data_IF_355362957734
#
_entry.id   IF_355362957734
#
_cell.length_a   1.000
_cell.length_b   1.000
_cell.length_c   1.000
_cell.angle_alpha   90.00
_cell.angle_beta   90.00
_cell.angle_gamma   90.00
#
_symmetry.space_group_name_H-M   'P 1'
#
loop_
_entity.id
_entity.type
_entity.pdbx_description
1 polymer ?
#
# COMPACT_ATOMS: atom_id res chain seq x y z
N UNK A 1 -19.79 -6.07 35.98
CA UNK A 1 -19.06 -4.93 34.13
C UNK A 1 -19.63 -6.04 33.06
N UNK A 2 -20.69 -6.18 32.53
CA UNK A 2 -20.77 -7.15 31.57
C UNK A 2 -20.85 -6.09 30.23
N UNK A 3 -19.57 -6.49 29.31
CA UNK A 3 -19.51 -5.84 28.07
C UNK A 3 -20.45 -6.75 27.09
N UNK A 4 -21.47 -6.16 26.73
CA UNK A 4 -22.69 -6.69 25.86
C UNK A 4 -22.10 -6.18 24.67
N UNK A 5 -21.67 -7.24 23.82
CA UNK A 5 -21.41 -6.70 22.12
C UNK A 5 -20.69 -7.72 21.40
N UNK A 6 -20.38 -8.88 22.15
CA UNK A 6 -19.63 -10.22 21.21
C UNK A 6 -20.68 -10.77 20.98
N UNK A 7 -21.02 -10.69 19.16
CA UNK A 7 -22.26 -11.85 18.75
C UNK A 7 -21.58 -12.98 19.06
N UNK A 8 -22.62 -14.10 19.49
CA UNK A 8 -22.15 -15.68 19.64
C UNK A 8 -21.49 -16.33 18.36
N UNK A 9 -21.71 -15.46 17.25
CA UNK A 9 -21.54 -16.17 16.27
C UNK A 9 -20.65 -15.41 15.19
N UNK A 10 -19.54 -15.35 14.76
CA UNK A 10 -18.43 -14.50 13.85
C UNK A 10 -19.33 -14.87 12.65
N UNK A 11 -19.75 -14.31 11.72
CA UNK A 11 -20.36 -14.45 10.38
C UNK A 11 -18.92 -14.34 9.76
N UNK A 12 -19.32 -15.68 8.67
CA UNK A 12 -17.73 -15.60 7.77
C UNK A 12 -18.07 -14.27 6.94
N UNK A 13 -16.90 -13.31 6.98
CA UNK A 13 -16.74 -12.00 6.58
C UNK A 13 -17.02 -12.50 4.36
N UNK A 14 -18.01 -12.01 4.23
CA UNK A 14 -18.54 -11.84 2.88
C UNK A 14 -17.45 -11.87 1.55
N UNK A 15 -17.30 -13.60 0.89
CA UNK A 15 -16.53 -13.47 0.26
C UNK A 15 -17.06 -12.69 -1.07
N UNK A 16 -17.05 -11.27 -1.13
CA UNK A 16 -18.02 -10.86 -2.52
C UNK A 16 -17.24 -9.21 -2.60
N UNK A 17 -16.91 -9.76 -4.21
CA UNK A 17 -15.87 -8.61 -4.91
C UNK A 17 -17.02 -7.58 -5.25
N UNK A 18 -17.87 -7.41 -4.87
CA UNK A 18 -19.56 -6.58 -5.68
C UNK A 18 -19.54 -5.20 -5.10
N UNK A 19 -19.37 -4.41 -5.76
CA UNK A 19 -18.52 -2.83 -5.48
C UNK A 19 -20.36 -1.90 -5.12
N UNK A 20 -21.45 -2.69 -4.98
CA UNK A 20 -22.35 -1.83 -5.22
C UNK A 20 -23.01 -1.51 -3.73
N UNK A 21 -22.78 -2.53 -2.95
CA UNK A 21 -23.43 -2.54 -1.51
C UNK A 21 -22.67 -1.78 -0.67
N UNK A 22 -23.25 -0.82 0.61
CA UNK A 22 -22.25 0.00 1.03
C UNK A 22 -21.48 -1.10 2.40
N UNK A 23 -20.77 -0.76 1.92
CA UNK A 23 -19.39 -1.72 2.98
C UNK A 23 -19.75 -1.31 4.15
N UNK A 24 -20.72 -1.84 5.23
CA UNK A 24 -20.82 -1.10 6.62
C UNK A 24 -19.77 -2.31 7.59
N UNK A 25 -18.87 -2.65 7.21
CA UNK A 25 -17.53 -3.82 7.74
C UNK A 25 -16.09 -3.65 7.21
N UNK A 26 -15.15 -3.37 8.05
CA UNK A 26 -13.53 -3.32 7.50
C UNK A 26 -13.55 -4.08 6.89
N UNK A 27 -12.71 -4.16 6.04
CA UNK A 27 -11.96 -5.22 4.78
C UNK A 27 -11.11 -6.05 6.04
N UNK A 28 -11.91 -7.28 6.27
CA UNK A 28 -10.38 -8.23 7.00
C UNK A 28 -10.21 -9.05 5.96
N UNK A 29 -9.24 -9.57 5.25
CA UNK A 29 -8.99 -10.73 4.75
C UNK A 29 -9.11 -11.85 5.50
N UNK A 30 -9.86 -12.87 5.38
CA UNK A 30 -9.71 -13.87 6.45
C UNK A 30 -8.99 -14.96 6.52
N UNK A 31 -8.54 -15.02 4.84
CA UNK A 31 -7.52 -16.05 4.63
C UNK A 31 -5.99 -15.28 4.81
N UNK A 32 -6.05 -14.27 5.26
CA UNK A 32 -4.95 -13.61 5.70
C UNK A 32 -5.35 -13.67 7.59
N UNK A 33 -6.02 -13.47 8.14
CA UNK A 33 -6.70 -13.84 9.83
C UNK A 33 -6.04 -15.29 9.86
N UNK A 34 -6.26 -16.37 9.59
CA UNK A 34 -6.76 -17.30 9.59
C UNK A 34 -5.02 -18.50 8.75
N UNK A 35 -4.41 -18.23 7.89
CA UNK A 35 -3.32 -18.40 6.92
C UNK A 35 -2.70 -17.35 7.16
N UNK A 36 -1.74 -17.47 8.32
CA UNK A 36 -0.97 -15.94 8.49
C UNK A 36 0.23 -15.86 7.28
N UNK A 37 0.70 -17.49 7.43
CA UNK A 37 1.87 -17.46 6.51
C UNK A 37 1.70 -17.40 5.09
N UNK A 38 0.58 -16.57 4.48
CA UNK A 38 0.96 -16.16 3.07
C UNK A 38 0.44 -14.70 2.86
N UNK A 39 0.51 -13.19 3.70
CA UNK A 39 -0.11 -12.69 3.17
C UNK A 39 0.64 -11.63 2.36
N UNK A 40 0.91 -11.08 1.43
CA UNK A 40 1.37 -10.15 0.39
C UNK A 40 0.79 -9.55 -0.73
N UNK A 41 -0.58 -8.89 -0.61
CA UNK A 41 -1.18 -8.41 -1.09
C UNK A 41 -2.01 -6.98 -1.13
N UNK A 42 -1.63 -6.48 -2.40
CA UNK A 42 -2.11 -5.32 -2.48
C UNK A 42 -3.05 -5.42 -3.16
N UNK A 43 -4.36 -4.99 -3.84
CA UNK A 43 -5.89 -5.33 -4.24
C UNK A 43 -5.83 -4.47 -4.94
N UNK A 44 -6.84 -4.22 -6.62
CA UNK A 44 -7.36 -3.02 -7.13
C UNK A 44 -8.43 -4.16 -8.01
N UNK A 45 -9.70 -3.66 -7.75
CA UNK A 45 -10.89 -4.53 -8.31
C UNK A 45 -10.91 -6.13 -7.85
N UNK A 46 -10.50 -6.36 -6.43
CA UNK A 46 -10.50 -7.44 -6.58
C UNK A 46 -9.23 -8.44 -7.20
N UNK A 47 -7.92 -7.82 -7.73
CA UNK A 47 -6.75 -8.49 -8.31
C UNK A 47 -5.86 -7.93 -7.19
N UNK A 48 -4.56 -8.40 -7.19
CA UNK A 48 -2.81 -8.31 -6.81
C UNK A 48 -3.04 -7.69 -7.65
N UNK A 49 -2.36 -6.25 -7.76
CA UNK A 49 -2.12 -5.35 -8.77
C UNK A 49 -0.30 -5.41 -8.46
N UNK A 50 0.03 -5.42 -7.14
CA UNK A 50 1.47 -5.47 -7.12
C UNK A 50 1.72 -6.28 -5.57
N UNK A 51 3.49 -6.84 -5.90
CA UNK A 51 3.34 -7.60 -4.39
C UNK A 51 5.22 -7.44 -4.25
N UNK A 52 5.28 -6.92 -3.14
CA UNK A 52 7.16 -6.92 -2.52
C UNK A 52 6.50 -8.26 -1.39
N UNK A 53 7.70 -9.30 -1.48
CA UNK A 53 7.50 -10.68 -0.25
C UNK A 53 8.96 -10.30 0.30
N UNK A 54 8.50 -10.31 2.00
CA UNK A 54 10.03 -9.67 2.28
C UNK A 54 10.03 -10.89 3.25
N UNK A 55 11.93 -10.60 3.73
CA UNK A 55 12.83 -11.91 4.91
C UNK A 55 12.44 -10.75 6.29
N UNK A 56 11.00 -11.23 6.98
CA UNK A 56 10.64 -10.57 8.32
C UNK A 56 12.00 -11.62 9.06
N UNK A 57 13.00 -12.25 9.24
CA UNK A 57 13.86 -12.97 10.33
C UNK A 57 14.68 -11.71 10.30
N UNK A 58 14.94 -11.35 12.08
CA UNK A 58 15.86 -10.46 12.33
C UNK A 58 15.29 -9.29 12.27
N UNK A 59 14.01 -8.90 12.82
CA UNK A 59 13.45 -7.73 12.27
C UNK A 59 12.67 -7.27 13.46
N UNK A 60 12.63 -6.06 13.10
CA UNK A 60 11.92 -5.17 13.88
C UNK A 60 10.13 -4.91 13.38
N UNK A 61 9.42 -4.44 14.10
CA UNK A 61 8.26 -4.03 14.38
C UNK A 61 8.11 -3.07 12.66
N UNK A 62 9.46 -2.27 12.60
CA UNK A 62 9.00 -1.32 11.69
C UNK A 62 10.16 -1.65 10.42
N UNK A 63 11.63 -2.57 11.09
CA UNK A 63 12.80 -2.85 10.21
C UNK A 63 11.96 -3.80 8.72
N UNK A 64 11.49 -4.90 9.12
CA UNK A 64 10.71 -5.75 8.39
C UNK A 64 10.70 -4.92 6.48
N UNK A 65 10.64 -4.05 6.52
CA UNK A 65 9.65 -3.05 5.31
C UNK A 65 11.21 -2.48 5.11
N UNK A 66 12.39 -2.65 4.45
CA UNK A 66 13.16 -2.13 4.35
C UNK A 66 13.65 -2.52 3.18
N UNK A 67 15.04 -1.77 2.07
CA UNK A 67 15.26 -2.44 0.95
C UNK A 67 16.51 -3.29 1.39
N UNK A 68 16.71 -4.16 0.68
CA UNK A 68 17.16 -5.44 0.87
C UNK A 68 16.68 -6.96 1.88
N UNK A 69 15.50 -6.70 2.26
CA UNK A 69 14.91 -7.88 2.84
C UNK A 69 14.21 -8.41 1.44
N UNK A 70 13.66 -7.54 0.18
CA UNK A 70 12.90 -8.46 -0.85
C UNK A 70 13.20 -10.02 -1.02
N UNK A 71 12.61 -10.79 -0.76
CA UNK A 71 12.80 -11.91 -1.80
C UNK A 71 11.92 -12.23 -3.05
N UNK A 72 11.15 -11.32 -3.12
CA UNK A 72 10.64 -11.04 -4.81
C UNK A 72 9.46 -9.76 -4.53
N UNK A 73 9.55 -9.77 -6.01
CA UNK A 73 8.50 -8.32 -6.36
C UNK A 73 8.01 -8.39 -7.57
N UNK A 74 7.08 -7.42 -7.87
CA UNK A 74 6.41 -7.24 -9.42
C UNK A 74 7.49 -6.26 -9.92
N UNK A 75 8.16 -5.63 -9.28
CA UNK A 75 8.92 -4.11 -10.44
C UNK A 75 10.53 -4.77 -10.38
N UNK A 76 10.86 -5.49 -11.86
CA UNK A 76 12.17 -5.61 -12.03
C UNK A 76 13.13 -4.68 -11.52
N UNK A 77 13.16 -3.42 -11.18
CA UNK A 77 14.35 -2.80 -10.92
C UNK A 77 14.47 -2.34 -9.31
N UNK A 78 13.43 -3.02 -9.07
CA UNK A 78 13.29 -2.62 -7.71
C UNK A 78 14.64 -3.15 -6.90
N UNK A 79 14.89 -4.00 -6.48
CA UNK A 79 16.27 -4.43 -6.20
C UNK A 79 17.74 -4.20 -6.86
N UNK A 80 17.69 -3.61 -7.68
CA UNK A 80 19.06 -3.21 -9.26
C UNK A 80 19.17 -1.76 -8.84
N UNK A 81 17.76 -0.99 -8.31
CA UNK A 81 18.13 0.66 -8.28
C UNK A 81 18.59 0.96 -6.66
N UNK A 82 19.26 1.96 -6.41
CA UNK A 82 18.94 2.74 -5.24
C UNK A 82 17.70 3.23 -4.18
N UNK A 83 17.48 2.80 -3.11
CA UNK A 83 16.59 3.59 -2.97
C UNK A 83 16.44 4.79 -1.74
N UNK A 84 15.96 5.72 -1.99
CA UNK A 84 16.20 6.80 -1.27
C UNK A 84 15.45 6.81 0.35
N UNK A 85 14.06 6.58 0.09
CA UNK A 85 13.08 6.05 1.08
C UNK A 85 12.72 4.62 0.99
N UNK A 86 12.93 3.23 2.01
CA UNK A 86 12.08 2.66 2.47
C UNK A 86 11.70 1.95 3.57
N UNK A 87 10.76 2.58 4.28
CA UNK A 87 10.65 2.19 5.41
C UNK A 87 9.07 2.31 5.50
N UNK A 88 8.54 1.87 6.76
CA UNK A 88 7.14 2.33 7.17
C UNK A 88 6.94 3.41 7.20
N UNK A 89 7.93 4.55 7.75
CA UNK A 89 7.62 5.94 8.40
C UNK A 89 7.80 6.66 7.56
N UNK A 90 8.14 6.47 6.01
CA UNK A 90 8.74 7.10 5.14
C UNK A 90 8.90 8.26 5.43
N UNK A 91 8.35 9.35 4.35
CA UNK A 91 8.60 10.64 4.25
C UNK A 91 7.46 11.32 5.26
N UNK A 92 7.81 12.26 5.86
CA UNK A 92 6.61 12.32 7.18
C UNK A 92 7.17 13.48 8.12
N UNK A 93 6.61 14.68 7.45
CA UNK A 93 6.50 16.15 7.79
C UNK A 93 5.00 16.78 7.94
N UNK A 94 4.68 18.05 8.40
CA UNK A 94 3.64 18.45 8.41
C UNK A 94 2.77 18.72 7.80
N UNK A 95 4.36 18.40 5.90
CA UNK A 95 2.77 18.73 4.66
C UNK A 95 3.01 17.54 3.83
N UNK A 96 3.45 16.68 4.90
CA UNK A 96 3.85 15.09 4.20
C UNK A 96 3.84 14.03 4.96
N UNK A 97 2.52 13.25 4.50
CA UNK A 97 2.44 11.66 5.71
C UNK A 97 3.13 10.55 4.19
N UNK A 98 3.50 10.39 3.90
CA UNK A 98 3.60 9.10 2.86
C UNK A 98 4.08 8.31 4.11
N UNK A 99 3.29 6.98 3.78
CA UNK A 99 3.83 5.63 4.79
C UNK A 99 4.31 4.56 3.95
N UNK A 100 5.02 3.78 4.75
CA UNK A 100 5.01 2.56 3.73
C UNK A 100 5.68 3.18 2.26
N UNK A 101 6.55 3.61 2.58
CA UNK A 101 7.23 4.89 1.03
C UNK A 101 8.19 3.89 0.93
N UNK A 102 8.50 3.84 -0.54
CA UNK A 102 9.47 2.80 -1.20
C UNK A 102 9.63 4.18 -2.53
N UNK A 103 11.17 4.84 -1.92
CA UNK A 103 11.38 5.75 -3.25
C UNK A 103 12.68 5.30 -3.73
N UNK A 104 12.84 5.73 -4.91
CA UNK A 104 14.17 6.30 -5.58
C UNK A 104 15.06 7.26 -5.62
N UNK A 105 14.51 8.40 -6.19
CA UNK A 105 15.01 9.90 -5.92
C UNK A 105 13.83 10.62 -5.55
N UNK A 106 14.23 11.23 -4.65
CA UNK A 106 13.39 12.95 -4.32
C UNK A 106 14.02 13.96 -4.36
N UNK A 107 13.84 14.46 -5.82
CA UNK A 107 14.46 15.89 -6.58
C UNK A 107 12.95 16.76 -6.11
N UNK A 108 11.63 16.41 -5.73
CA UNK A 108 10.75 17.61 -5.54
C UNK A 108 9.87 16.92 -6.25
N UNK A 109 8.42 17.30 -6.19
CA UNK A 109 7.04 17.10 -6.63
C UNK A 109 7.65 16.61 -8.17
N UNK A 110 8.14 17.22 -9.32
CA UNK A 110 7.77 17.13 -10.49
C UNK A 110 9.24 15.88 -10.95
N UNK A 111 9.93 15.41 -10.12
CA UNK A 111 11.04 14.36 -10.24
C UNK A 111 10.96 13.67 -9.64
N UNK A 112 10.18 13.43 -8.51
CA UNK A 112 10.08 12.26 -7.33
C UNK A 112 9.77 11.01 -8.09
N UNK A 113 10.29 10.03 -8.02
CA UNK A 113 10.05 8.89 -8.55
C UNK A 113 10.35 7.44 -7.70
N UNK A 114 9.45 6.86 -7.84
CA UNK A 114 9.20 5.50 -6.75
C UNK A 114 8.06 4.53 -7.04
N UNK A 115 8.25 3.42 -6.24
CA UNK A 115 7.77 2.63 -7.00
C UNK A 115 6.17 2.35 -5.77
N UNK A 116 5.83 2.55 -4.75
CA UNK A 116 5.03 2.82 -3.69
C UNK A 116 4.67 4.08 -2.83
N UNK A 117 3.86 4.32 -2.41
CA UNK A 117 3.90 4.70 -0.88
C UNK A 117 2.08 4.61 -0.42
N UNK A 118 1.65 4.91 0.73
CA UNK A 118 0.39 5.55 1.21
C UNK A 118 0.14 6.51 2.13
N UNK A 119 -0.29 7.38 1.33
CA UNK A 119 -0.61 8.43 1.34
C UNK A 119 -1.23 9.16 2.19
N UNK A 120 -1.17 9.87 3.51
CA UNK A 120 -2.51 10.07 4.56
C UNK A 120 -2.68 11.30 4.79
N UNK A 121 -1.65 12.68 4.06
CA UNK A 121 -1.90 13.83 4.25
C UNK A 121 -3.39 14.44 3.18
N UNK A 122 -3.87 15.15 3.96
CA UNK A 122 -5.05 15.69 2.97
C UNK A 122 -4.94 17.67 3.37
N UNK A 123 -5.20 18.26 2.68
CA UNK A 123 -4.23 18.04 0.88
C UNK A 123 -2.74 17.37 1.76
N UNK A 124 -2.53 16.69 0.26
CA UNK A 124 -0.89 16.24 0.00
C UNK A 124 0.08 17.75 -0.13
N UNK A 125 1.08 17.66 -0.24
CA UNK A 125 1.93 18.60 -1.09
C UNK A 125 2.08 18.45 -1.96
N UNK A 126 2.45 17.63 -2.94
CA UNK A 126 2.33 17.40 -4.08
C UNK A 126 1.19 17.34 -5.19
N UNK A 127 1.14 18.34 -6.33
CA UNK A 127 0.22 17.58 -6.40
C UNK A 127 -0.53 16.11 -7.34
N UNK A 128 0.18 15.18 -6.91
CA UNK A 128 -0.28 14.35 -7.61
C UNK A 128 -0.72 13.52 -6.44
N UNK A 129 -0.73 14.09 -4.95
CA UNK A 129 -1.00 13.52 -3.73
C UNK A 129 -2.48 14.89 -3.31
N UNK A 130 -2.35 15.35 -3.85
CA UNK A 130 -3.96 16.43 -3.87
C UNK A 130 -5.35 16.00 -4.20
N UNK A 131 -5.70 14.83 -3.25
CA UNK A 131 -7.12 14.62 -2.99
C UNK A 131 -7.88 14.58 -1.99
N UNK A 132 -8.97 14.58 -1.78
CA UNK A 132 -10.52 14.77 -0.92
C UNK A 132 -10.36 13.60 0.09
N UNK A 133 -9.51 12.41 -0.16
CA UNK A 133 -9.49 11.37 1.16
C UNK A 133 -8.30 10.75 0.85
N UNK A 134 -8.14 10.45 2.36
CA UNK A 134 -7.10 9.13 2.81
C UNK A 134 -6.99 8.38 3.48
N UNK A 135 -6.86 6.68 3.61
CA UNK A 135 -5.12 6.54 3.20
C UNK A 135 -5.27 6.78 1.49
N UNK A 136 -4.36 7.30 0.84
CA UNK A 136 -4.15 7.10 -0.85
C UNK A 136 -3.11 5.95 -1.35
N UNK A 137 -2.88 5.31 -1.78
CA UNK A 137 -2.03 4.06 -2.53
C UNK A 137 -1.59 4.85 -4.21
N UNK A 138 -0.70 4.85 -4.00
CA UNK A 138 0.02 5.25 -5.04
C UNK A 138 1.38 4.75 -5.79
N UNK A 139 1.63 3.63 -6.48
CA UNK A 139 1.96 3.07 -7.13
C UNK A 139 2.78 2.78 -8.50
N UNK A 140 3.94 2.38 -8.55
CA UNK A 140 4.56 2.13 -10.14
C UNK A 140 3.18 1.18 -10.91
N UNK A 141 2.57 1.61 -11.84
CA UNK A 141 1.72 0.32 -12.67
C UNK A 141 2.62 -0.65 -13.57
N UNK A 142 3.29 0.27 -14.11
CA UNK A 142 4.44 -0.57 -15.08
C UNK A 142 5.71 -1.73 -14.02
N UNK A 143 6.63 -2.46 -14.49
CA UNK A 143 7.53 -3.40 -14.40
C UNK A 143 8.54 -2.57 -13.71
N UNK A 144 8.76 -1.27 -13.73
CA UNK A 144 9.75 -0.35 -13.53
C UNK A 144 9.09 1.18 -12.07
N UNK A 145 10.42 1.45 -11.95
CA UNK A 145 10.19 2.67 -11.57
C UNK A 145 9.33 3.63 -11.98
N UNK A 146 9.08 4.55 -11.60
CA UNK A 146 8.12 5.71 -12.62
C UNK A 146 7.49 7.16 -11.82
N UNK A 147 7.80 8.12 -12.61
CA UNK A 147 7.33 9.53 -12.19
C UNK A 147 6.11 9.36 -11.39
N UNK A 148 5.77 9.78 -9.91
CA UNK A 148 4.47 9.21 -9.26
C UNK A 148 3.84 11.05 -10.00
N UNK A 149 2.66 10.88 -10.15
CA UNK A 149 2.01 11.71 -10.96
C UNK A 149 0.03 11.20 -10.56
N UNK A 150 -0.34 12.26 -11.10
CA UNK A 150 -1.84 12.09 -9.72
C UNK A 150 -2.84 11.33 -10.70
N UNK A 151 -2.14 10.35 -12.11
CA UNK A 151 -3.00 9.56 -12.71
C UNK A 151 -3.57 7.96 -12.54
N UNK A 152 -4.43 8.59 -11.64
CA UNK A 152 -5.71 7.66 -11.79
C UNK A 152 -6.57 7.32 -12.74
N UNK A 153 -5.52 6.87 -13.93
CA UNK A 153 -6.56 6.30 -14.99
C UNK A 153 -7.11 4.80 -14.16
N UNK A 154 -8.24 4.42 -14.01
CA UNK A 154 -9.26 3.51 -14.36
C UNK A 154 -9.72 3.35 -15.41
N UNK A 155 -8.88 2.40 -15.81
CA UNK A 155 -8.89 2.20 -18.01
C UNK A 155 -10.32 1.39 -17.55
N UNK A 156 -11.63 2.60 -17.52
CA UNK A 156 -12.83 1.78 -18.46
C UNK A 156 -12.57 0.85 -19.80
N UNK A 157 -12.57 -0.74 -20.07
CA UNK A 157 -12.44 -0.45 -20.92
C UNK A 157 -13.29 -0.25 -21.98
N UNK A 158 -13.35 0.63 -22.89
CA UNK A 158 -14.45 0.86 -24.36
C UNK A 158 -15.15 -0.82 -24.84
#
# INVERSE_FOLDING_TARGET
MHGIGIPSEVVDGYRQFNYSLPCANHYRNKDALENWQNIDEAFEKGRMVKRIIFNSRDSTFTSWFSGGREIATSWDDLTSLSHNIFSIIGDTHPQALRRFEVNHLYHGCPYDKGWFFAGDAVPGLCSFEKKLAAPMFLYSKGKTVTLFSPCFRLSSKS
#
